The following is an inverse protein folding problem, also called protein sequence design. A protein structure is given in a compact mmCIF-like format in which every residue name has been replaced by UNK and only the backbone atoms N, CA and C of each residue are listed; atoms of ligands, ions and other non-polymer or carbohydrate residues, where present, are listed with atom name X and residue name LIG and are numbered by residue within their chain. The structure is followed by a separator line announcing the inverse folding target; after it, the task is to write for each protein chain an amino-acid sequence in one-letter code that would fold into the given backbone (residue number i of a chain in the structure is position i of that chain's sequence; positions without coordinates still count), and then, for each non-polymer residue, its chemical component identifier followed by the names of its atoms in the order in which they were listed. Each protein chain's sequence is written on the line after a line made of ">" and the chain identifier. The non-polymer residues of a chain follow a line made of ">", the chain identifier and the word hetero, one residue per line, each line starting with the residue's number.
data_IF_636133099842
#
_entry.id   IF_636133099842
#
_cell.length_a   1.000
_cell.length_b   1.000
_cell.length_c   1.000
_cell.angle_alpha   90.00
_cell.angle_beta   90.00
_cell.angle_gamma   90.00
#
_symmetry.space_group_name_H-M   'P 1'
#
loop_
_entity.id
_entity.type
_entity.pdbx_description
1 polymer ?
#
# COMPACT_ATOMS: atom_id res chain seq x y z
N UNK A 1 -17.81 -2.24 30.41
CA UNK A 1 -17.30 -3.54 30.33
C UNK A 1 -15.30 -2.81 29.83
N UNK A 2 -14.84 -3.52 30.72
CA UNK A 2 -13.37 -2.85 31.19
C UNK A 2 -12.38 -4.18 30.59
N UNK A 3 -12.27 -3.82 28.68
CA UNK A 3 -11.05 -5.05 28.12
C UNK A 3 -9.96 -3.87 28.57
N UNK A 4 -8.85 -4.25 28.67
CA UNK A 4 -8.51 -5.00 30.31
C UNK A 4 -7.89 -6.07 30.01
N UNK A 5 -7.62 -6.91 28.90
CA UNK A 5 -6.54 -7.93 29.40
C UNK A 5 -5.53 -7.86 28.37
N UNK A 6 -5.78 -7.85 26.80
CA UNK A 6 -5.05 -8.79 25.98
C UNK A 6 -5.16 -8.33 24.76
N UNK A 7 -4.60 -8.49 23.75
CA UNK A 7 -4.49 -8.25 22.44
C UNK A 7 -6.72 -8.78 22.37
N UNK A 8 -7.43 -8.35 21.31
CA UNK A 8 -8.57 -9.20 21.29
C UNK A 8 -8.50 -8.62 19.52
N UNK A 9 -9.35 -10.04 19.25
CA UNK A 9 -10.29 -9.83 17.86
C UNK A 9 -11.41 -9.38 18.04
N UNK A 10 -11.81 -8.27 17.11
CA UNK A 10 -13.29 -8.07 17.66
C UNK A 10 -13.67 -8.11 15.75
N UNK A 11 -15.06 -7.19 16.17
CA UNK A 11 -16.14 -7.08 14.99
C UNK A 11 -15.64 -5.64 14.44
N UNK A 12 -15.62 -5.88 12.80
CA UNK A 12 -15.71 -4.04 12.41
C UNK A 12 -16.83 -3.18 13.07
N UNK A 13 -18.04 -3.72 13.26
CA UNK A 13 -19.37 -3.13 14.06
C UNK A 13 -19.05 -2.95 15.38
N UNK A 14 -17.81 -3.52 16.44
CA UNK A 14 -17.62 -3.18 17.57
C UNK A 14 -16.63 -1.75 17.49
N UNK A 15 -15.62 -2.00 16.22
CA UNK A 15 -14.54 -0.73 16.29
C UNK A 15 -15.42 0.19 15.86
N UNK A 16 -15.90 0.17 14.87
CA UNK A 16 -17.07 1.43 14.42
C UNK A 16 -17.62 2.30 15.70
N UNK A 17 -18.18 1.66 17.08
CA UNK A 17 -19.03 2.05 18.51
C UNK A 17 -18.33 2.96 18.57
N UNK A 18 -16.97 2.80 18.66
CA UNK A 18 -15.52 3.51 19.37
C UNK A 18 -15.37 4.77 18.93
N UNK A 19 -15.31 6.08 19.45
CA UNK A 19 -14.68 7.29 18.85
C UNK A 19 -13.71 7.35 18.19
N UNK A 20 -12.79 7.00 17.51
CA UNK A 20 -11.50 7.15 16.87
C UNK A 20 -10.86 8.64 16.96
N UNK A 21 -10.08 9.29 17.38
CA UNK A 21 -9.04 10.36 17.31
C UNK A 21 -8.14 10.52 15.79
N UNK A 22 -8.27 9.50 15.45
CA UNK A 22 -7.54 8.69 14.13
C UNK A 22 -8.22 8.00 13.31
N UNK A 23 -8.41 8.20 12.22
CA UNK A 23 -8.65 7.25 11.03
C UNK A 23 -7.91 6.84 9.86
N UNK A 24 -6.93 6.38 9.82
CA UNK A 24 -6.16 6.41 8.13
C UNK A 24 -6.70 4.92 7.63
N UNK A 25 -6.91 5.38 6.24
CA UNK A 25 -7.54 5.14 5.10
C UNK A 25 -6.95 5.22 3.76
N UNK A 26 -6.80 3.95 2.89
CA UNK A 26 -6.33 4.09 1.63
C UNK A 26 -6.83 5.69 0.71
N UNK A 27 -5.39 6.56 -0.04
CA UNK A 27 -5.87 7.64 -0.13
C UNK A 27 -6.39 7.40 -1.33
N UNK A 28 -7.60 7.79 -1.81
CA UNK A 28 -8.80 7.45 -2.66
C UNK A 28 -8.15 8.90 -3.74
N UNK A 29 -7.26 9.94 -3.84
CA UNK A 29 -7.09 10.99 -4.12
C UNK A 29 -6.07 10.69 -5.72
N UNK A 30 -5.22 9.83 -5.52
CA UNK A 30 -4.65 9.45 -6.69
C UNK A 30 -5.37 8.96 -7.79
N UNK A 31 -6.48 7.86 -7.35
CA UNK A 31 -7.64 6.90 -8.23
C UNK A 31 -8.40 7.83 -8.69
N UNK A 32 -8.71 9.14 -8.08
CA UNK A 32 -9.48 10.12 -8.67
C UNK A 32 -9.09 11.08 -9.60
N UNK A 33 -7.89 11.27 -9.65
CA UNK A 33 -7.41 12.25 -10.48
C UNK A 33 -6.96 11.38 -12.00
N UNK A 34 -6.37 9.94 -12.08
CA UNK A 34 -6.26 9.19 -13.20
C UNK A 34 -8.14 8.85 -13.66
N UNK A 35 -9.01 8.39 -12.97
CA UNK A 35 -10.05 8.14 -13.20
C UNK A 35 -10.99 9.59 -13.94
N UNK A 36 -10.59 10.39 -13.33
CA UNK A 36 -11.28 12.45 -14.50
C UNK A 36 -10.09 12.71 -15.20
N UNK A 37 -8.88 11.58 -15.28
CA UNK A 37 -7.98 12.00 -16.55
C UNK A 37 -8.71 11.39 -17.43
N UNK A 38 -8.25 9.95 -17.77
CA UNK A 38 -9.13 9.55 -18.89
C UNK A 38 -10.60 9.75 -19.37
N UNK A 39 -11.20 10.40 -18.07
CA UNK A 39 -13.00 10.89 -18.57
C UNK A 39 -12.58 11.36 -19.51
N UNK A 40 -12.23 12.88 -18.94
CA UNK A 40 -11.63 14.00 -19.56
C UNK A 40 -10.79 14.26 -21.10
N UNK A 41 -10.24 12.72 -21.04
CA UNK A 41 -9.50 12.51 -22.36
C UNK A 41 -10.64 11.94 -23.28
N UNK A 42 -11.38 11.25 -22.98
CA UNK A 42 -12.24 10.39 -23.58
C UNK A 42 -13.84 11.22 -24.37
N UNK A 43 -13.63 13.13 -23.94
CA UNK A 43 -14.16 13.89 -24.38
C UNK A 43 -13.56 14.98 -24.97
N UNK A 44 -12.15 15.24 -24.29
CA UNK A 44 -11.56 16.43 -25.14
C UNK A 44 -10.92 16.03 -26.51
N UNK A 45 -10.65 14.15 -26.51
CA UNK A 45 -9.80 13.96 -27.72
C UNK A 45 -10.49 14.24 -28.93
N UNK A 46 -11.84 13.43 -29.00
CA UNK A 46 -12.39 13.28 -30.20
C UNK A 46 -13.43 14.54 -30.44
N UNK A 47 -13.48 15.68 -29.26
CA UNK A 47 -13.40 17.05 -29.42
C UNK A 47 -12.18 18.13 -30.51
N UNK A 48 -11.22 17.49 -29.66
CA UNK A 48 -9.76 18.04 -30.50
C UNK A 48 -9.81 17.78 -32.43
N UNK A 49 -10.31 16.28 -32.27
CA UNK A 49 -10.11 15.43 -33.72
C UNK A 49 -11.00 16.43 -34.99
N UNK A 50 -12.38 16.54 -33.87
CA UNK A 50 -13.53 17.51 -35.00
C UNK A 50 -13.13 18.87 -35.27
N UNK A 51 -12.49 19.94 -34.12
CA UNK A 51 -12.71 21.06 -34.72
C UNK A 51 -10.79 21.13 -35.44
N UNK A 52 -10.31 20.19 -35.71
CA UNK A 52 -9.46 20.43 -36.66
C UNK A 52 -9.49 19.73 -38.46
N UNK A 53 -11.13 19.11 -38.32
CA UNK A 53 -11.38 18.32 -39.68
C UNK A 53 -10.82 17.46 -39.74
N UNK A 54 -10.43 16.63 -38.98
CA UNK A 54 -10.24 15.16 -39.28
C UNK A 54 -11.07 14.10 -39.45
N UNK A 55 -12.52 14.07 -39.78
CA UNK A 55 -13.48 13.48 -39.57
C UNK A 55 -14.44 14.29 -40.96
N UNK A 56 -13.48 15.13 -41.44
CA UNK A 56 -14.58 16.01 -42.81
C UNK A 56 -13.93 14.92 -44.04
N UNK A 57 -14.99 14.08 -44.51
CA UNK A 57 -14.83 13.93 -46.23
C UNK A 57 -14.58 14.34 -46.99
N UNK A 58 -13.76 14.26 -48.06
CA UNK A 58 -13.34 15.10 -49.34
C UNK A 58 -14.11 14.08 -50.26
N UNK A 59 -15.18 14.31 -50.34
CA UNK A 59 -16.29 13.74 -51.21
C UNK A 59 -15.77 12.22 -51.83
N UNK A 60 -14.18 11.81 -51.29
CA UNK A 60 -13.91 10.46 -52.37
C UNK A 60 -14.45 9.13 -52.05
N UNK A 61 -14.54 7.75 -52.42
CA UNK A 61 -14.57 6.51 -51.35
C UNK A 61 -13.57 6.63 -50.79
N UNK A 62 -12.12 6.65 -50.79
CA UNK A 62 -10.84 6.69 -50.12
C UNK A 62 -11.30 7.46 -48.85
N UNK A 63 -11.89 8.88 -48.76
CA UNK A 63 -11.89 9.66 -47.96
C UNK A 63 -13.27 8.88 -47.13
N UNK A 64 -14.12 8.82 -47.31
CA UNK A 64 -15.06 7.41 -46.64
C UNK A 64 -14.66 6.94 -45.72
N UNK A 65 -13.75 5.61 -46.79
CA UNK A 65 -13.25 4.69 -45.79
C UNK A 65 -11.96 5.17 -44.65
N UNK A 66 -11.66 5.96 -44.92
CA UNK A 66 -10.27 7.10 -44.21
C UNK A 66 -11.13 7.60 -42.93
N UNK A 67 -11.93 8.20 -42.97
CA UNK A 67 -12.69 8.54 -41.94
C UNK A 67 -13.55 7.82 -41.08
N UNK A 68 -14.18 6.62 -41.66
CA UNK A 68 -14.69 5.44 -41.22
C UNK A 68 -13.87 4.59 -40.48
N UNK A 69 -12.40 4.14 -40.64
CA UNK A 69 -11.22 3.87 -39.72
C UNK A 69 -10.77 4.85 -38.50
N UNK A 70 -10.81 5.82 -38.96
CA UNK A 70 -10.81 6.99 -38.13
C UNK A 70 -11.60 6.94 -36.49
N UNK A 71 -12.89 7.01 -37.33
CA UNK A 71 -13.89 6.57 -36.42
C UNK A 71 -14.31 5.84 -35.53
N UNK A 72 -13.88 3.99 -35.94
CA UNK A 72 -13.73 3.05 -35.18
C UNK A 72 -12.83 3.40 -34.46
N UNK A 73 -11.73 3.09 -34.56
CA UNK A 73 -10.46 3.85 -34.01
C UNK A 73 -10.73 4.20 -32.95
N UNK A 74 -11.13 5.28 -32.92
CA UNK A 74 -11.15 6.74 -31.98
C UNK A 74 -12.20 6.12 -31.22
N UNK A 75 -13.60 5.81 -31.63
CA UNK A 75 -14.28 5.04 -30.54
C UNK A 75 -14.15 3.99 -29.70
N UNK A 76 -13.34 3.38 -30.38
CA UNK A 76 -12.46 2.24 -29.05
C UNK A 76 -11.06 2.59 -28.54
N UNK A 77 -10.64 3.70 -28.61
CA UNK A 77 -9.56 4.19 -27.83
C UNK A 77 -10.76 5.38 -26.82
N UNK A 78 -11.60 5.71 -26.80
CA UNK A 78 -12.53 6.41 -25.85
C UNK A 78 -13.17 5.61 -25.07
N UNK A 79 -13.70 4.42 -25.63
CA UNK A 79 -14.08 3.12 -25.03
C UNK A 79 -13.25 2.76 -23.69
N UNK A 80 -12.05 2.74 -24.42
CA UNK A 80 -10.83 1.97 -23.25
C UNK A 80 -10.80 2.94 -22.44
N UNK A 81 -10.47 4.46 -22.72
CA UNK A 81 -10.59 5.59 -21.52
C UNK A 81 -11.63 5.46 -20.45
N UNK A 82 -12.79 5.77 -21.39
CA UNK A 82 -14.31 5.42 -20.23
C UNK A 82 -14.40 4.22 -19.01
N UNK A 83 -13.53 2.83 -19.78
CA UNK A 83 -13.69 2.07 -18.98
C UNK A 83 -12.43 2.15 -17.90
N UNK A 84 -11.45 2.49 -18.33
CA UNK A 84 -10.17 2.32 -17.47
C UNK A 84 -11.34 3.64 -16.36
N UNK A 85 -11.35 4.57 -16.92
CA UNK A 85 -11.66 5.83 -15.84
C UNK A 85 -12.78 5.15 -14.97
N UNK A 86 -13.77 4.61 -15.13
CA UNK A 86 -14.80 4.02 -14.14
C UNK A 86 -14.56 3.02 -13.49
N UNK A 87 -13.12 2.42 -13.60
CA UNK A 87 -12.67 1.47 -12.79
C UNK A 87 -11.76 1.90 -11.76
N UNK A 88 -10.86 2.86 -12.05
CA UNK A 88 -10.13 4.38 -11.26
C UNK A 88 -11.40 4.77 -10.08
N UNK A 89 -12.56 5.60 -10.72
CA UNK A 89 -13.83 6.62 -10.33
C UNK A 89 -13.94 5.23 -9.15
N UNK A 90 -14.56 3.61 -9.71
CA UNK A 90 -15.03 2.93 -8.35
C UNK A 90 -13.69 2.05 -7.27
N UNK A 91 -12.82 2.43 -7.92
CA UNK A 91 -11.92 2.04 -6.67
C UNK A 91 -11.33 3.58 -5.93
N UNK A 92 -11.66 4.69 -5.84
CA UNK A 92 -11.73 5.88 -5.23
C UNK A 92 -12.98 5.75 -4.47
N UNK A 93 -14.34 5.55 -5.06
CA UNK A 93 -15.48 5.63 -4.67
C UNK A 93 -15.19 4.43 -3.24
N UNK A 94 -14.96 3.51 -3.65
CA UNK A 94 -14.69 2.16 -2.64
C UNK A 94 -13.82 2.87 -1.74
N UNK A 95 -12.68 3.07 -1.87
CA UNK A 95 -11.61 4.00 -0.44
C UNK A 95 -12.19 5.10 0.18
N UNK A 96 -13.36 5.75 -0.17
CA UNK A 96 -13.82 6.48 0.62
C UNK A 96 -14.96 6.10 1.50
N UNK A 97 -15.05 4.85 1.71
CA UNK A 97 -16.56 4.22 2.40
C UNK A 97 -15.54 3.92 3.85
N UNK A 98 -16.70 4.65 4.61
CA UNK A 98 -16.48 4.66 6.15
C UNK A 98 -15.69 3.31 6.77
N UNK A 99 -15.81 2.17 5.93
CA UNK A 99 -15.61 0.90 6.63
C UNK A 99 -14.38 0.30 6.15
N UNK A 100 -13.50 1.40 4.97
CA UNK A 100 -12.27 1.26 4.03
C UNK A 100 -11.02 2.00 5.45
N UNK A 101 -11.01 2.01 6.24
CA UNK A 101 -10.09 2.32 7.55
C UNK A 101 -9.24 1.36 7.63
N UNK A 102 -7.59 1.30 7.60
CA UNK A 102 -6.52 0.48 8.06
C UNK A 102 -6.26 0.46 9.37
N UNK A 103 -5.79 1.59 10.02
CA UNK A 103 -5.80 1.53 11.28
C UNK A 103 -6.74 2.61 11.88
N UNK A 104 -7.66 2.62 12.97
CA UNK A 104 -8.16 3.73 13.94
C UNK A 104 -7.27 3.90 15.47
N UNK A 105 -7.15 5.03 16.23
CA UNK A 105 -6.91 5.33 17.32
C UNK A 105 -7.57 6.03 17.99
N UNK A 106 -7.57 5.53 19.33
CA UNK A 106 -8.42 5.96 20.25
C UNK A 106 -7.96 5.70 21.54
N UNK A 107 -8.00 6.67 22.46
CA UNK A 107 -7.20 6.90 24.02
C UNK A 107 -7.22 5.62 24.47
N UNK A 108 -8.02 4.45 24.49
CA UNK A 108 -8.19 3.21 25.05
C UNK A 108 -7.16 2.23 24.02
N UNK A 109 -6.75 2.81 22.78
CA UNK A 109 -5.84 1.44 22.72
C UNK A 109 -5.73 1.87 20.99
N UNK A 110 -5.11 1.31 19.79
CA UNK A 110 -5.55 0.72 18.42
C UNK A 110 -6.23 0.15 18.18
N UNK A 111 -6.98 -0.08 16.61
CA UNK A 111 -7.89 -0.84 16.09
C UNK A 111 -6.97 -1.25 14.66
N UNK A 112 -6.22 -2.42 14.60
CA UNK A 112 -5.78 -2.69 13.08
C UNK A 112 -6.87 -3.48 12.43
N UNK A 113 -7.24 -2.81 11.18
CA UNK A 113 -8.12 -3.97 10.52
C UNK A 113 -7.21 -4.62 9.42
N UNK A 114 -7.22 -6.00 9.86
CA UNK A 114 -6.21 -6.82 9.37
C UNK A 114 -7.09 -6.86 7.65
N UNK A 115 -7.58 -6.99 7.10
CA UNK A 115 -8.69 -6.76 6.23
C UNK A 115 -8.24 -5.66 5.41
N UNK A 116 -7.94 -6.28 4.20
CA UNK A 116 -7.89 -5.21 3.20
C UNK A 116 -8.85 -4.74 2.47
N UNK A 117 -8.86 -3.35 1.92
CA UNK A 117 -9.89 -2.59 1.57
C UNK A 117 -10.40 -2.70 0.12
N UNK A 118 -9.57 -3.37 -0.40
CA UNK A 118 -10.01 -4.47 -1.62
C UNK A 118 -11.05 -5.38 -1.66
N UNK A 119 -10.66 -5.91 -0.45
CA UNK A 119 -11.93 -6.90 -0.28
C UNK A 119 -13.45 -6.23 0.89
N UNK A 120 -13.92 -5.40 0.37
CA UNK A 120 -14.73 -4.83 1.36
C UNK A 120 -16.29 -5.54 0.89
N UNK A 121 -16.39 -6.43 0.08
CA UNK A 121 -17.65 -7.30 0.25
C UNK A 121 -17.73 -8.62 0.58
N UNK A 122 -16.90 -8.78 1.68
CA UNK A 122 -16.71 -9.92 2.41
C UNK A 122 -17.37 -9.48 3.88
N UNK A 123 -17.96 -10.32 4.29
CA UNK A 123 -18.52 -9.97 5.49
C UNK A 123 -18.52 -9.33 6.77
N UNK A 124 -18.98 -8.17 7.20
CA UNK A 124 -18.31 -7.04 8.41
C UNK A 124 -18.69 -7.94 10.02
N UNK A 125 -19.22 -9.39 9.81
CA UNK A 125 -19.42 -10.10 10.66
C UNK A 125 -17.77 -10.78 11.79
N UNK A 126 -17.22 -10.91 10.41
CA UNK A 126 -15.82 -11.95 10.51
C UNK A 126 -15.09 -10.83 11.87
N UNK A 127 -14.46 -11.16 12.92
CA UNK A 127 -13.65 -10.99 13.89
C UNK A 127 -12.14 -10.36 12.94
N UNK A 128 -11.80 -9.34 12.38
CA UNK A 128 -11.10 -8.90 11.32
C UNK A 128 -10.28 -7.68 11.89
N UNK A 129 -10.75 -7.39 12.79
CA UNK A 129 -9.95 -5.88 14.12
C UNK A 129 -9.36 -6.72 15.34
N UNK A 130 -8.02 -6.56 15.40
CA UNK A 130 -7.10 -6.48 16.21
C UNK A 130 -7.22 -4.82 16.84
N UNK A 131 -7.65 -5.30 18.20
CA UNK A 131 -7.85 -4.10 18.88
C UNK A 131 -6.30 -4.66 20.02
N UNK A 132 -5.74 -3.56 19.82
CA UNK A 132 -4.73 -3.27 20.83
C UNK A 132 -4.70 -2.51 22.03
N UNK A 133 -4.67 -2.85 23.17
CA UNK A 133 -5.10 -1.89 24.69
C UNK A 133 -3.99 -1.13 24.69
N UNK A 134 -4.26 0.33 24.75
CA UNK A 134 -2.76 1.35 25.66
C UNK A 134 -1.98 0.70 25.95
N UNK A 135 -2.20 -0.04 27.40
CA UNK A 135 -1.23 -0.67 28.12
C UNK A 135 -0.05 -1.77 27.13
N UNK A 136 -0.75 -2.76 26.23
CA UNK A 136 -0.28 -3.43 25.30
C UNK A 136 1.13 -2.71 24.71
N UNK A 137 0.78 -1.53 23.82
CA UNK A 137 1.57 -0.62 23.63
C UNK A 137 2.53 0.05 24.27
N UNK A 138 4.42 -1.06 23.89
CA UNK A 138 5.32 -0.15 24.14
C UNK A 138 6.37 1.29 23.66
N UNK A 139 5.65 1.34 22.53
CA UNK A 139 6.17 2.22 21.76
C UNK A 139 5.93 2.63 20.42
N UNK A 140 5.60 3.81 20.05
CA UNK A 140 4.81 4.13 18.67
C UNK A 140 6.41 4.95 18.26
N UNK A 141 6.93 4.25 16.67
CA UNK A 141 7.68 4.77 15.93
C UNK A 141 7.07 4.76 14.69
N UNK A 142 7.42 6.28 14.04
CA UNK A 142 7.16 6.58 13.05
C UNK A 142 8.67 6.28 12.16
N UNK A 143 8.98 5.73 10.81
CA UNK A 143 10.20 5.35 10.58
C UNK A 143 9.76 5.94 9.03
N UNK A 144 10.95 6.59 9.02
CA UNK A 144 11.08 7.19 7.00
C UNK A 144 11.92 6.68 6.55
N UNK A 145 12.22 6.04 5.50
CA UNK A 145 13.07 5.42 4.77
C UNK A 145 13.30 6.04 3.35
N UNK A 146 14.57 6.01 3.10
CA UNK A 146 14.69 6.68 1.75
C UNK A 146 14.88 5.16 0.56
N UNK A 147 14.42 4.77 -0.03
CA UNK A 147 14.42 3.66 -0.87
C UNK A 147 14.87 4.12 -2.25
N UNK A 148 16.12 3.79 -2.42
CA UNK A 148 16.72 4.02 -3.38
C UNK A 148 16.18 3.13 -4.65
N UNK A 149 15.20 3.27 -5.88
CA UNK A 149 15.11 2.21 -6.82
C UNK A 149 16.37 1.55 -7.37
N UNK A 150 16.71 0.32 -6.45
CA UNK A 150 17.91 -0.15 -8.02
C UNK A 150 16.89 -0.68 -9.13
N UNK A 151 17.08 -0.28 -10.13
CA UNK A 151 16.47 -0.98 -11.08
C UNK A 151 16.33 -2.38 -11.79
N UNK A 152 15.53 -2.53 -12.02
CA UNK A 152 15.08 -4.13 -12.32
C UNK A 152 15.82 -4.48 -13.57
N UNK A 153 16.22 -5.29 -13.91
CA UNK A 153 17.30 -5.41 -15.22
C UNK A 153 16.76 -5.23 -16.49
N UNK A 154 15.40 -5.25 -16.49
CA UNK A 154 14.85 -4.94 -17.67
C UNK A 154 14.06 -3.11 -17.64
N UNK A 155 14.48 -2.41 -16.71
CA UNK A 155 14.18 -1.06 -16.89
C UNK A 155 15.02 -0.09 -17.12
N UNK A 156 15.10 1.00 -17.52
CA UNK A 156 15.94 1.93 -17.83
C UNK A 156 16.19 2.34 -16.31
N UNK A 157 17.61 3.27 -15.73
CA UNK A 157 18.05 3.43 -14.88
C UNK A 157 16.86 5.26 -14.71
N UNK A 158 15.93 4.54 -13.95
CA UNK A 158 15.46 5.77 -13.32
C UNK A 158 15.32 5.54 -11.58
N UNK A 159 16.38 6.82 -11.43
CA UNK A 159 16.91 6.82 -10.24
C UNK A 159 16.54 7.63 -9.30
N UNK A 160 15.08 7.39 -9.28
CA UNK A 160 13.74 8.02 -8.34
C UNK A 160 13.96 7.00 -6.92
N UNK A 161 14.76 7.81 -6.02
CA UNK A 161 14.41 7.45 -4.70
C UNK A 161 12.92 7.70 -3.69
N UNK A 162 12.27 6.69 -3.83
CA UNK A 162 11.16 6.68 -3.13
C UNK A 162 11.43 6.66 -1.55
N UNK A 163 10.16 8.08 -0.79
CA UNK A 163 10.25 7.84 0.30
C UNK A 163 9.28 6.66 1.01
N UNK A 164 9.75 6.11 1.60
CA UNK A 164 8.83 4.99 2.01
C UNK A 164 8.56 5.41 4.09
N UNK A 165 7.17 5.73 4.06
CA UNK A 165 6.93 5.88 5.31
C UNK A 165 5.92 5.02 5.98
N UNK A 166 6.30 4.71 7.18
CA UNK A 166 5.86 3.46 8.01
C UNK A 166 5.94 3.66 9.63
N UNK A 167 4.69 3.24 10.17
CA UNK A 167 4.32 3.42 11.64
C UNK A 167 4.87 1.97 12.16
N UNK A 168 5.60 2.12 12.80
CA UNK A 168 5.78 0.59 14.01
C UNK A 168 4.95 0.63 15.26
N UNK A 169 4.61 -0.45 15.59
CA UNK A 169 3.92 -0.34 16.88
C UNK A 169 5.10 -1.41 18.05
N UNK A 170 5.57 -0.79 18.85
CA UNK A 170 5.92 -1.91 19.32
C UNK A 170 5.33 -2.57 20.68
N UNK A 171 5.48 -3.68 20.92
CA UNK A 171 4.08 -4.51 22.30
C UNK A 171 5.33 -4.61 23.24
N UNK A 172 4.70 -4.39 24.35
CA UNK A 172 5.18 -5.66 25.83
C UNK A 172 4.93 -6.94 25.88
N UNK A 173 3.98 -7.72 25.00
CA UNK A 173 3.96 -8.85 24.85
C UNK A 173 4.35 -9.07 23.36
N UNK A 174 5.22 -10.35 23.32
CA UNK A 174 5.27 -11.27 22.18
C UNK A 174 4.56 -11.93 21.40
N UNK A 175 3.85 -12.53 22.39
CA UNK A 175 2.80 -13.02 22.05
C UNK A 175 1.53 -12.13 20.74
N UNK A 176 2.18 -12.36 19.25
CA UNK A 176 1.25 -12.15 18.47
C UNK A 176 0.34 -13.26 18.02
N UNK A 177 0.60 -14.29 17.99
CA UNK A 177 0.10 -15.54 17.60
C UNK A 177 -1.26 -15.51 17.56
N UNK A 178 -2.34 -14.88 17.78
CA UNK A 178 -3.72 -14.36 17.54
C UNK A 178 -3.99 -13.82 16.56
N UNK A 179 -2.90 -12.23 16.29
CA UNK A 179 -2.49 -11.78 15.36
C UNK A 179 -2.30 -12.29 13.93
N UNK A 180 -0.94 -13.03 14.21
CA UNK A 180 -0.53 -13.43 13.04
C UNK A 180 -1.30 -14.54 12.72
N UNK A 181 -2.13 -15.64 12.83
CA UNK A 181 -3.50 -16.50 12.94
C UNK A 181 -4.20 -15.70 12.15
N UNK A 182 -5.12 -14.54 12.71
CA UNK A 182 -5.98 -14.31 11.85
C UNK A 182 -5.88 -13.59 10.58
N UNK A 183 -4.31 -13.01 10.68
CA UNK A 183 -3.70 -12.52 9.20
C UNK A 183 -3.85 -12.97 8.15
N UNK A 184 -3.20 -14.36 8.67
CA UNK A 184 -2.77 -15.39 7.72
C UNK A 184 -4.20 -16.05 7.07
N UNK A 185 -4.89 -16.48 7.99
CA UNK A 185 -6.55 -16.82 7.43
C UNK A 185 -7.05 -15.57 6.79
N UNK A 186 -6.70 -14.52 6.84
CA UNK A 186 -7.50 -13.96 6.23
C UNK A 186 -6.19 -13.20 4.50
N UNK A 187 -5.24 -13.34 5.15
CA UNK A 187 -4.40 -13.52 3.69
C UNK A 187 -4.34 -14.70 2.72
N UNK A 188 -5.02 -16.05 3.04
CA UNK A 188 -5.43 -17.40 2.75
C UNK A 188 -7.02 -17.14 2.56
N UNK A 189 -7.84 -16.43 2.29
CA UNK A 189 -9.16 -16.11 2.25
C UNK A 189 -9.55 -15.57 0.78
N UNK A 190 -10.22 -16.07 -0.23
CA UNK A 190 -10.05 -16.07 -1.84
C UNK A 190 -11.09 -14.44 -1.78
N UNK A 191 -10.57 -13.77 -2.33
CA UNK A 191 -11.03 -12.13 -2.50
C UNK A 191 -12.34 -13.06 -3.85
N UNK A 192 -13.61 -11.93 -4.00
CA UNK A 192 -14.44 -11.92 -4.54
C UNK A 192 -14.60 -12.29 -6.03
N UNK A 193 -14.63 -13.30 -6.58
CA UNK A 193 -15.09 -13.51 -7.70
C UNK A 193 -15.43 -12.53 -8.99
N UNK A 194 -14.34 -11.59 -9.79
CA UNK A 194 -15.16 -10.76 -10.58
C UNK A 194 -15.72 -11.04 -12.05
N UNK A 195 -14.84 -12.66 -12.53
CA UNK A 195 -15.36 -13.48 -13.59
C UNK A 195 -14.82 -14.59 -13.38
N UNK A 196 -15.98 -15.69 -13.96
CA UNK A 196 -16.16 -17.01 -13.79
C UNK A 196 -14.43 -17.88 -13.83
N UNK A 197 -13.66 -17.81 -13.15
CA UNK A 197 -12.14 -18.05 -12.95
C UNK A 197 -11.34 -17.19 -12.36
N UNK A 198 -11.47 -15.93 -12.44
CA UNK A 198 -10.77 -14.69 -12.40
C UNK A 198 -10.79 -14.48 -10.97
N UNK A 199 -10.27 -14.81 -9.74
CA UNK A 199 -9.95 -14.27 -8.45
C UNK A 199 -8.84 -13.75 -8.24
N UNK A 200 -9.21 -12.32 -8.11
CA UNK A 200 -7.98 -11.55 -7.58
C UNK A 200 -7.78 -11.78 -6.07
N UNK A 201 -6.46 -12.31 -5.49
CA UNK A 201 -5.93 -12.13 -4.53
C UNK A 201 -5.92 -10.45 -4.05
N UNK A 202 -6.06 -10.19 -2.61
CA UNK A 202 -5.94 -9.41 -2.62
C UNK A 202 -4.17 -9.22 -2.16
N UNK A 203 -3.69 -7.79 -3.25
CA UNK A 203 -2.68 -7.07 -2.96
C UNK A 203 -2.32 -6.21 -2.10
N UNK A 204 -1.27 -6.23 -1.20
CA UNK A 204 -0.69 -5.62 -0.41
C UNK A 204 -1.90 -5.44 1.07
N UNK A 205 -1.82 -6.20 1.94
CA UNK A 205 -1.86 -5.93 3.26
C UNK A 205 -0.67 -4.19 3.88
N UNK A 206 -1.39 -3.08 3.93
CA UNK A 206 -0.91 -2.30 4.81
C UNK A 206 0.14 -2.56 5.98
N UNK A 207 -0.45 -3.80 6.47
CA UNK A 207 -0.03 -3.96 7.63
C UNK A 207 1.17 -5.66 7.89
N UNK A 208 2.08 -5.22 8.13
CA UNK A 208 3.29 -6.54 8.45
C UNK A 208 3.23 -7.00 9.81
N UNK A 209 3.61 -8.02 10.07
CA UNK A 209 3.85 -8.50 11.27
C UNK A 209 5.35 -8.85 11.73
N UNK A 210 5.95 -8.56 12.76
CA UNK A 210 7.04 -9.12 12.99
C UNK A 210 7.30 -9.78 14.38
N UNK A 211 6.80 -10.82 14.57
CA UNK A 211 6.70 -11.81 15.48
C UNK A 211 7.56 -12.09 16.56
N UNK A 212 9.05 -12.05 15.99
CA UNK A 212 9.82 -12.29 16.84
C UNK A 212 10.58 -10.96 17.24
N UNK A 213 10.35 -9.62 17.16
CA UNK A 213 10.82 -8.46 17.56
C UNK A 213 9.39 -7.83 18.49
N UNK A 214 8.07 -8.53 18.33
CA UNK A 214 6.78 -8.07 19.13
C UNK A 214 6.66 -6.70 18.29
N UNK A 215 6.78 -6.53 17.14
CA UNK A 215 6.53 -5.31 16.45
C UNK A 215 5.20 -5.64 15.20
N UNK A 216 4.48 -4.35 15.24
CA UNK A 216 3.51 -4.63 14.14
C UNK A 216 3.51 -3.32 13.09
N UNK A 217 4.25 -3.55 11.84
CA UNK A 217 4.28 -2.19 10.87
C UNK A 217 2.70 -2.27 9.88
N UNK A 218 2.55 -1.07 10.25
CA UNK A 218 1.63 -0.36 9.30
C UNK A 218 2.51 0.85 8.19
N UNK A 219 2.61 -0.06 6.95
CA UNK A 219 2.84 0.82 5.46
C UNK A 219 2.07 1.84 5.73
N UNK A 220 2.38 3.16 6.19
CA UNK A 220 1.66 4.51 5.44
C UNK A 220 2.42 5.14 4.00
N UNK A 221 3.09 4.82 3.59
CA UNK A 221 3.42 5.50 1.93
C UNK A 221 4.45 4.72 1.56
N UNK A 222 4.15 3.85 1.09
CA UNK A 222 4.87 3.03 -0.27
C UNK A 222 4.65 2.86 -1.65
N UNK A 223 4.86 2.25 -2.38
CA UNK A 223 4.63 2.48 -3.88
C UNK A 223 3.39 2.11 -3.92
N UNK A 224 3.10 0.92 -3.03
CA UNK A 224 1.87 0.42 -3.52
C UNK A 224 0.23 0.77 -2.37
N UNK A 225 0.70 1.71 -1.26
CA UNK A 225 -0.11 1.94 -0.07
C UNK A 225 0.30 3.15 0.22
N UNK A 226 -0.54 4.22 0.16
CA UNK A 226 -0.95 5.21 0.62
C UNK A 226 -2.18 5.69 1.72
N UNK A 227 -1.49 5.93 2.38
CA UNK A 227 -3.00 6.37 3.96
C UNK A 227 -2.99 7.84 3.99
N UNK A 228 -3.89 8.36 4.38
CA UNK A 228 -4.99 9.40 4.79
C UNK A 228 -5.58 9.53 5.91
N UNK A 229 -4.85 10.19 6.99
CA UNK A 229 -4.45 11.81 6.81
C UNK A 229 -2.52 11.17 6.41
N UNK A 230 -2.64 12.49 6.47
CA UNK A 230 -0.49 12.07 5.95
C UNK A 230 0.24 11.64 7.22
N UNK A 231 1.29 11.15 7.05
CA UNK A 231 2.31 10.48 8.31
C UNK A 231 2.40 12.04 9.43
N UNK A 232 2.83 12.74 9.08
CA UNK A 232 2.60 14.22 10.08
C UNK A 232 1.75 14.51 10.51
N UNK A 233 0.56 14.19 10.09
CA UNK A 233 -0.79 14.35 10.65
C UNK A 233 -1.01 13.72 11.67
N UNK A 234 -0.86 12.05 11.55
CA UNK A 234 -1.06 11.06 12.53
C UNK A 234 0.32 10.98 13.34
N UNK A 235 1.30 11.61 13.27
CA UNK A 235 2.05 11.52 14.18
C UNK A 235 1.47 12.72 15.28
N UNK A 236 1.32 13.93 15.33
CA UNK A 236 0.65 14.53 16.04
C UNK A 236 -0.65 14.08 16.76
N UNK A 237 -1.48 13.69 15.52
CA UNK A 237 -2.36 13.18 16.87
C UNK A 237 -2.18 12.17 17.33
N UNK A 238 -1.57 10.57 17.59
CA UNK A 238 -1.13 9.43 17.90
C UNK A 238 0.15 10.37 19.24
N UNK A 239 1.21 11.49 18.87
CA UNK A 239 1.55 11.94 19.93
C UNK A 239 0.85 12.36 21.15
N UNK A 240 -0.37 13.07 20.74
CA UNK A 240 -0.69 13.65 21.89
C UNK A 240 -1.54 12.34 23.11
N UNK A 241 -1.79 11.02 22.01
CA UNK A 241 -2.41 9.87 22.71
C UNK A 241 -1.77 8.54 23.49
N UNK A 242 0.07 8.93 22.63
CA UNK A 242 1.14 7.80 22.98
C UNK A 242 1.78 8.36 23.39
N UNK A 243 3.19 7.26 23.71
CA UNK A 243 4.84 8.32 23.42
C UNK A 243 5.05 7.61 22.26
N UNK A 244 5.60 8.58 21.54
CA UNK A 244 5.68 8.45 20.25
C UNK A 244 7.51 8.99 20.08
N UNK A 245 8.29 8.27 19.66
CA UNK A 245 9.75 8.46 19.54
C UNK A 245 9.34 8.72 17.97
N UNK A 246 10.18 9.58 17.23
CA UNK A 246 10.12 10.12 16.38
C UNK A 246 12.31 9.82 15.26
N UNK A 247 12.32 8.90 14.73
CA UNK A 247 13.41 8.83 14.34
C UNK A 247 13.80 9.15 12.76
N UNK A 248 14.06 10.37 12.36
CA UNK A 248 14.16 11.01 11.13
C UNK A 248 15.67 9.60 10.84
N UNK A 249 15.69 8.90 10.08
CA UNK A 249 16.70 7.86 9.21
C UNK A 249 17.66 9.12 8.91
N UNK A 250 18.58 9.11 9.60
CA UNK A 250 20.10 9.71 9.35
C UNK A 250 20.26 9.05 8.13
N UNK A 251 20.94 10.25 7.38
CA UNK A 251 21.32 9.94 5.84
C UNK A 251 22.15 8.79 5.45
N UNK A 252 21.31 7.54 5.18
CA UNK A 252 22.13 6.86 5.58
C UNK A 252 23.70 6.77 4.48
N UNK A 253 24.74 6.37 5.03
CA UNK A 253 26.09 6.68 4.23
C UNK A 253 25.78 5.22 2.93
N UNK A 254 25.63 5.56 1.53
CA UNK A 254 25.93 4.31 0.97
C UNK A 254 26.65 3.42 1.09
N UNK A 255 25.84 2.06 1.53
CA UNK A 255 26.60 0.78 2.22
C UNK A 255 28.36 0.53 1.31
N UNK A 256 28.34 0.98 0.25
CA UNK A 256 29.71 1.06 -0.25
C UNK A 256 30.95 1.44 0.04
N UNK A 257 30.18 2.55 1.12
CA UNK A 257 31.36 3.34 2.03
C UNK A 257 31.97 2.75 3.22
N UNK A 258 30.50 1.37 3.62
CA UNK A 258 31.14 0.94 5.36
C UNK A 258 31.83 -0.06 4.93
N UNK A 259 32.65 -0.63 5.76
CA UNK A 259 33.52 -1.88 5.90
C UNK A 259 32.73 -2.56 6.06
N UNK A 260 33.21 -3.90 5.38
CA UNK A 260 32.27 -5.21 5.26
C UNK A 260 31.62 -5.71 6.45
N UNK A 261 32.30 -5.60 7.61
CA UNK A 261 31.24 -5.47 8.84
C UNK A 261 30.22 -5.13 9.19
N UNK A 262 30.04 -4.10 8.70
CA UNK A 262 29.04 -2.72 8.92
C UNK A 262 28.45 -3.15 8.14
N UNK A 263 28.63 -3.30 6.64
CA UNK A 263 27.97 -4.01 5.99
C UNK A 263 27.11 -5.17 5.78
N UNK A 264 27.77 -5.94 6.75
CA UNK A 264 26.66 -7.04 6.75
C UNK A 264 25.64 -6.82 8.34
N UNK A 265 26.39 -6.10 9.37
CA UNK A 265 25.41 -6.17 9.89
C UNK A 265 24.58 -5.24 9.76
N UNK A 266 24.48 -4.27 8.54
CA UNK A 266 23.47 -3.22 7.82
C UNK A 266 22.65 -4.41 7.26
N UNK A 267 22.66 -5.43 7.10
CA UNK A 267 22.21 -6.47 5.55
C UNK A 267 21.01 -7.11 7.29
N UNK A 268 21.70 -8.04 8.02
CA UNK A 268 21.08 -8.15 9.08
C UNK A 268 19.84 -7.47 9.41
N UNK A 269 20.16 -6.15 9.83
CA UNK A 269 19.16 -5.47 10.38
C UNK A 269 18.34 -4.91 9.35
N UNK A 270 18.43 -4.77 8.08
CA UNK A 270 16.92 -4.97 6.86
C UNK A 270 16.69 -6.28 6.70
N UNK A 271 17.42 -7.25 6.82
CA UNK A 271 16.28 -8.63 7.29
C UNK A 271 15.50 -8.68 8.08
N UNK A 272 16.17 -7.77 9.49
CA UNK A 272 15.64 -8.12 10.55
C UNK A 272 14.20 -7.04 10.59
N UNK A 273 14.18 -5.90 9.52
CA UNK A 273 13.14 -5.11 9.54
C UNK A 273 12.44 -5.45 8.43
N UNK A 274 12.50 -7.15 7.83
CA UNK A 274 11.31 -7.25 6.91
C UNK A 274 11.79 -6.49 5.13
N UNK A 275 13.34 -6.14 4.97
CA UNK A 275 13.24 -6.08 3.98
C UNK A 275 14.41 -6.52 3.21
N UNK A 276 13.91 -7.57 3.40
CA UNK A 276 14.90 -9.26 2.47
C UNK A 276 15.00 -8.84 1.21
N UNK A 277 13.98 -8.40 -0.01
CA UNK A 277 14.11 -7.45 -1.03
C UNK A 277 14.90 -6.84 -1.04
N UNK A 278 15.21 -5.54 -0.40
CA UNK A 278 15.78 -4.65 -0.24
C UNK A 278 17.31 -5.15 -0.45
N UNK A 279 17.03 -6.14 0.76
CA UNK A 279 18.92 -6.72 1.09
C UNK A 279 19.56 -7.39 -0.05
N UNK A 280 18.48 -8.53 -0.58
CA UNK A 280 18.49 -9.22 -1.42
C UNK A 280 19.02 -8.15 -3.02
N UNK A 281 18.50 -6.92 -3.58
CA UNK A 281 19.14 -6.08 -4.69
C UNK A 281 20.19 -5.68 -4.06
N UNK A 282 20.41 -5.32 -3.05
CA UNK A 282 21.55 -4.73 -2.11
C UNK A 282 22.71 -5.68 -2.26
N UNK A 283 22.51 -6.49 -2.36
CA UNK A 283 24.02 -7.90 -2.04
C UNK A 283 23.99 -7.91 -3.11
N UNK A 284 23.22 -8.23 -4.40
CA UNK A 284 23.42 -8.29 -5.99
C UNK A 284 24.19 -7.38 -6.55
N UNK A 285 24.14 -5.76 -6.06
CA UNK A 285 24.69 -4.86 -6.40
C UNK A 285 26.21 -4.63 -5.83
N UNK A 286 26.18 -4.66 -5.05
CA UNK A 286 27.65 -4.64 -3.84
C UNK A 286 28.66 -5.81 -4.15
N UNK A 287 28.33 -6.81 -4.05
CA UNK A 287 28.67 -8.28 -4.38
C UNK A 287 29.20 -8.97 -6.05
N UNK A 288 27.82 -8.56 -6.82
CA UNK A 288 27.91 -9.24 -7.95
C UNK A 288 27.21 -10.31 -8.13
N UNK A 289 26.57 -11.10 -6.79
CA UNK A 289 25.89 -12.19 -6.68
C UNK A 289 24.85 -12.24 -7.70
N UNK A 290 24.58 -13.29 -7.96
CA UNK A 290 23.24 -13.55 -8.51
C UNK A 290 22.18 -13.99 -7.43
N UNK A 291 20.48 -13.61 -8.25
CA UNK A 291 19.58 -13.60 -7.29
C UNK A 291 19.60 -14.69 -6.41
N UNK A 292 20.10 -16.19 -6.55
CA UNK A 292 19.70 -17.56 -5.75
C UNK A 292 20.60 -17.24 -4.87
N UNK A 293 22.49 -16.74 -4.73
CA UNK A 293 23.07 -16.26 -4.26
C UNK A 293 23.47 -15.64 -3.17
N UNK A 294 22.55 -14.60 -3.50
CA UNK A 294 22.15 -13.15 -2.83
C UNK A 294 21.07 -13.23 -1.93
N UNK A 295 19.84 -14.49 -2.54
CA UNK A 295 19.13 -14.54 -1.30
C UNK A 295 19.73 -15.80 0.05
N UNK A 296 20.32 -16.95 -0.96
CA UNK A 296 21.44 -18.12 0.09
C UNK A 296 22.33 -17.11 0.82
N UNK A 297 23.11 -16.41 0.88
CA UNK A 297 24.12 -15.60 1.62
C UNK A 297 23.17 -14.73 2.57
N UNK A 298 22.03 -14.25 1.97
CA UNK A 298 21.55 -13.41 3.52
C UNK A 298 20.75 -14.49 4.20
N UNK A 299 20.45 -15.92 4.11
CA UNK A 299 19.92 -16.55 4.90
C UNK A 299 21.09 -17.16 5.73
N UNK A 300 22.23 -17.10 5.42
CA UNK A 300 23.62 -17.63 5.98
C UNK A 300 24.06 -16.58 7.05
N UNK A 301 23.45 -15.05 6.89
CA UNK A 301 23.83 -13.77 8.12
C UNK A 301 22.76 -14.20 9.03
#
# INVERSE_FOLDING_TARGET
>A
MSRYGKIELITEAEAQQNPALLTAKMSWIGHLIVGLFFLGWSVGFPLFLLNNGLFTADGGLFGLLFAGFIWVFCSVIVLTCVLAGLVFLFSALAAMKTSNWTLRAAPEGIYLKLRNYGDHRLSAADPIVAFIPKREIRRLKFVGQKTRMVADADVPEDNQTYKEESLEIALYGEDLSLIEHAFEEEHLRKGPTWIKGVTTRAKGAALRLFPESGVIRVDWKTRKTHLTPSVKTAMAVLGGLYDTETEEAAEEAPLVTLSKEAQEERLREMVRRGDAIGATALVRETQGLTLTQAHQYLKSL
#
